data_IF_371100341638
#
_entry.id   IF_371100341638
#
_cell.length_a   1.000
_cell.length_b   1.000
_cell.length_c   1.000
_cell.angle_alpha   90.00
_cell.angle_beta   90.00
_cell.angle_gamma   90.00
#
_symmetry.space_group_name_H-M   'P 1'
#
loop_
_entity.id
_entity.type
_entity.pdbx_description
1 polymer ?
#
# COMPACT_ATOMS: atom_id res chain seq x y z
N UNK A 1 23.17 21.51 1.26
CA UNK A 1 22.31 21.46 2.77
C UNK A 1 22.67 22.63 3.10
N UNK A 2 24.29 23.21 3.64
CA UNK A 2 24.07 23.78 4.38
C UNK A 2 24.02 25.22 4.41
N UNK A 3 24.01 25.69 3.19
CA UNK A 3 23.00 26.91 3.19
C UNK A 3 21.93 27.93 3.55
N UNK A 4 20.73 26.54 3.76
CA UNK A 4 19.59 26.55 4.55
C UNK A 4 19.47 26.58 5.53
N UNK A 5 20.25 25.37 6.33
CA UNK A 5 20.55 25.50 7.52
C UNK A 5 20.95 26.60 8.60
N UNK A 6 22.08 27.07 7.76
CA UNK A 6 22.74 28.10 8.32
C UNK A 6 21.58 29.67 8.74
N UNK A 7 20.84 29.84 7.22
CA UNK A 7 19.79 30.51 7.30
C UNK A 7 18.57 30.46 8.42
N UNK A 8 18.73 29.16 9.50
CA UNK A 8 17.27 29.11 10.91
C UNK A 8 18.26 29.56 12.02
N UNK A 9 19.58 29.64 11.63
CA UNK A 9 19.84 30.41 13.08
C UNK A 9 19.68 31.85 12.83
N UNK A 10 19.86 32.62 11.69
CA UNK A 10 19.43 34.14 11.86
C UNK A 10 17.90 34.44 11.83
N UNK A 11 17.10 33.19 11.85
CA UNK A 11 16.04 33.36 11.52
C UNK A 11 15.20 34.23 12.73
N UNK A 12 14.71 35.29 13.01
CA UNK A 12 14.42 36.29 13.77
C UNK A 12 13.11 36.14 14.03
N UNK A 13 12.50 35.78 15.41
CA UNK A 13 10.59 35.54 15.88
C UNK A 13 10.09 37.30 15.76
N UNK A 14 8.83 37.55 15.15
CA UNK A 14 8.31 38.70 14.59
C UNK A 14 7.81 38.64 16.16
N UNK A 15 8.28 40.51 16.53
CA UNK A 15 8.10 41.12 17.43
C UNK A 15 6.88 41.22 17.87
N UNK A 16 5.60 40.90 17.07
CA UNK A 16 4.17 40.93 17.04
C UNK A 16 3.85 39.69 18.06
N UNK A 17 4.68 38.39 18.19
CA UNK A 17 4.67 37.24 19.01
C UNK A 17 4.70 37.59 20.15
N UNK A 18 5.37 38.26 20.38
CA UNK A 18 5.91 39.06 21.96
C UNK A 18 4.63 39.57 23.09
N UNK A 19 2.95 40.69 22.24
CA UNK A 19 2.22 40.59 22.62
C UNK A 19 1.01 39.85 22.37
N UNK A 20 1.19 39.08 21.42
CA UNK A 20 0.18 37.56 21.09
C UNK A 20 -0.78 37.06 22.37
N UNK A 21 -2.10 37.41 22.18
CA UNK A 21 -3.24 36.65 23.02
C UNK A 21 -2.96 35.33 23.48
N UNK A 22 -2.16 34.58 22.40
CA UNK A 22 -1.96 33.24 22.56
C UNK A 22 -0.82 33.10 23.27
N UNK A 23 -0.94 31.95 24.01
CA UNK A 23 0.10 31.54 25.26
C UNK A 23 1.40 31.16 24.20
N UNK A 24 1.17 30.23 23.41
CA UNK A 24 2.39 29.40 22.63
C UNK A 24 2.92 29.99 21.75
N UNK A 25 2.25 31.18 21.35
CA UNK A 25 3.15 32.92 20.70
C UNK A 25 4.13 32.95 21.05
N UNK A 26 3.65 33.62 22.57
CA UNK A 26 4.67 34.03 23.53
C UNK A 26 5.99 32.94 23.94
N UNK A 27 5.37 31.73 24.32
CA UNK A 27 6.67 30.99 24.71
C UNK A 27 7.75 30.66 23.48
N UNK A 28 7.00 30.67 22.48
CA UNK A 28 7.85 30.39 21.11
C UNK A 28 9.18 31.71 21.20
N UNK A 29 8.06 33.03 21.32
CA UNK A 29 8.93 34.10 21.14
C UNK A 29 9.92 34.09 22.12
N UNK A 30 9.80 33.81 23.39
CA UNK A 30 10.68 33.54 24.79
C UNK A 30 11.87 32.98 24.16
N UNK A 31 11.36 31.62 23.99
CA UNK A 31 12.28 30.54 23.97
C UNK A 31 13.27 30.40 22.51
N UNK A 32 12.69 31.31 21.42
CA UNK A 32 13.77 31.21 20.40
C UNK A 32 14.31 33.01 20.20
N UNK A 33 13.82 33.70 21.07
CA UNK A 33 14.90 34.82 21.25
C UNK A 33 15.43 34.42 22.16
N UNK A 34 15.73 33.55 23.26
CA UNK A 34 16.86 33.13 24.03
C UNK A 34 18.09 32.72 23.55
N UNK A 35 19.04 33.17 23.02
CA UNK A 35 20.05 32.64 22.06
C UNK A 35 20.51 31.16 22.38
N UNK A 36 20.62 30.70 23.63
CA UNK A 36 21.04 29.76 24.37
C UNK A 36 20.23 28.24 23.30
N UNK A 37 19.08 28.82 24.46
CA UNK A 37 18.32 27.61 23.60
C UNK A 37 18.18 27.45 22.57
N UNK A 38 18.07 28.63 21.36
CA UNK A 38 17.87 28.51 20.24
C UNK A 38 18.95 27.83 19.37
N UNK A 39 20.19 27.66 20.26
CA UNK A 39 21.38 27.11 19.95
C UNK A 39 21.38 26.13 19.76
N UNK A 40 21.01 25.49 21.09
CA UNK A 40 20.99 24.20 21.38
C UNK A 40 20.11 23.38 20.97
N UNK A 41 18.92 23.79 20.41
CA UNK A 41 17.40 23.54 19.52
C UNK A 41 17.79 23.26 18.20
N UNK A 42 18.57 24.32 17.83
CA UNK A 42 18.97 23.99 16.37
C UNK A 42 20.08 22.37 16.18
N UNK A 43 21.11 22.50 17.07
CA UNK A 43 21.79 21.18 16.93
C UNK A 43 21.13 20.40 17.27
N UNK A 44 20.17 20.24 17.73
CA UNK A 44 19.10 18.98 17.78
C UNK A 44 18.34 18.35 16.39
N UNK A 45 18.00 19.48 15.87
CA UNK A 45 17.43 19.67 14.42
C UNK A 45 18.25 19.24 13.81
N UNK A 46 19.44 19.96 13.80
CA UNK A 46 20.57 19.17 12.89
C UNK A 46 20.79 18.08 13.45
N UNK A 47 20.62 17.16 14.11
CA UNK A 47 21.18 15.52 14.51
C UNK A 47 19.90 14.95 13.86
N UNK A 48 18.73 15.54 14.00
CA UNK A 48 17.29 14.96 13.69
C UNK A 48 17.52 14.24 11.96
N UNK A 49 17.73 16.09 11.32
CA UNK A 49 17.91 16.10 9.79
C UNK A 49 18.98 15.32 9.58
N UNK A 50 20.10 14.76 10.05
CA UNK A 50 21.41 13.94 9.63
C UNK A 50 20.78 12.50 9.90
N UNK A 51 20.16 12.01 11.37
CA UNK A 51 19.70 10.68 11.48
C UNK A 51 18.58 10.08 11.61
N UNK A 52 17.77 10.73 10.95
CA UNK A 52 16.49 10.55 11.02
C UNK A 52 16.20 9.14 10.57
N UNK A 53 17.31 8.73 9.26
CA UNK A 53 17.21 7.39 8.63
C UNK A 53 19.07 7.04 8.99
N UNK A 54 18.75 5.53 8.96
CA UNK A 54 20.05 4.73 9.24
C UNK A 54 20.23 3.56 9.28
N UNK A 55 21.20 2.78 8.43
CA UNK A 55 21.31 2.20 7.71
C UNK A 55 22.22 1.08 8.94
N UNK A 56 21.39 0.39 9.95
CA UNK A 56 22.85 -0.34 10.91
C UNK A 56 22.28 -1.80 11.22
N UNK A 57 23.27 -2.45 11.71
CA UNK A 57 23.15 -3.54 11.96
C UNK A 57 23.22 -3.58 13.44
N UNK A 58 23.25 -5.01 14.51
CA UNK A 58 23.67 -4.56 15.64
C UNK A 58 25.04 -4.03 16.08
N UNK A 59 26.04 -4.17 15.51
CA UNK A 59 27.69 -3.98 15.62
C UNK A 59 27.22 -1.96 15.55
N UNK A 60 27.08 -1.42 14.64
CA UNK A 60 26.89 -0.69 14.06
C UNK A 60 25.91 0.07 15.08
N UNK A 61 24.66 -0.51 15.68
CA UNK A 61 23.28 0.12 16.54
C UNK A 61 24.49 0.38 17.91
N UNK A 62 25.00 -0.90 18.27
CA UNK A 62 25.26 -0.46 19.83
C UNK A 62 26.23 0.74 20.10
N UNK A 63 27.23 1.10 19.01
CA UNK A 63 28.07 1.85 18.84
C UNK A 63 27.32 3.57 18.52
N UNK A 64 26.18 3.36 18.02
CA UNK A 64 25.90 4.74 17.16
C UNK A 64 25.13 5.73 18.19
N UNK A 65 25.77 6.75 18.54
CA UNK A 65 25.52 7.69 19.65
C UNK A 65 24.35 8.57 19.95
N UNK A 66 23.63 8.86 18.36
CA UNK A 66 22.68 9.70 18.15
C UNK A 66 21.16 8.65 18.11
N UNK A 67 21.18 7.61 18.69
CA UNK A 67 19.74 6.22 18.30
C UNK A 67 18.69 7.38 18.35
N UNK A 68 18.25 8.38 19.31
CA UNK A 68 17.23 9.21 19.62
C UNK A 68 16.79 9.65 18.54
N UNK A 69 17.35 9.59 17.66
CA UNK A 69 17.02 10.69 16.54
C UNK A 69 16.59 9.58 15.44
N UNK A 70 16.52 8.73 15.25
CA UNK A 70 16.21 7.79 14.50
C UNK A 70 14.82 7.51 14.27
N UNK A 71 14.29 7.63 13.07
CA UNK A 71 12.27 7.67 12.52
C UNK A 71 12.52 6.25 12.31
N UNK A 72 13.51 6.02 11.10
CA UNK A 72 13.80 5.16 10.25
C UNK A 72 14.78 4.52 10.61
N UNK A 73 15.08 3.10 10.52
CA UNK A 73 15.59 2.32 10.77
C UNK A 73 15.83 1.14 9.46
N UNK A 74 16.98 0.77 8.98
CA UNK A 74 17.09 -0.19 7.87
C UNK A 74 18.40 -0.88 8.89
N UNK A 75 17.62 -2.42 9.15
CA UNK A 75 18.05 -2.70 9.60
C UNK A 75 18.48 -4.41 9.03
N UNK A 76 19.85 -4.56 8.69
CA UNK A 76 20.77 -5.75 8.62
C UNK A 76 21.34 -6.95 9.86
N UNK A 77 20.50 -7.73 9.60
CA UNK A 77 21.11 -9.09 10.51
C UNK A 77 19.87 -9.42 11.44
N UNK A 78 20.34 -10.81 12.06
CA UNK A 78 19.66 -11.50 12.70
C UNK A 78 19.20 -11.06 14.00
N UNK A 79 19.92 -10.54 14.74
CA UNK A 79 20.21 -10.03 15.92
C UNK A 79 19.40 -8.87 16.21
N UNK A 80 18.61 -8.68 17.33
CA UNK A 80 18.11 -7.58 17.48
C UNK A 80 18.21 -7.12 19.22
N UNK A 81 18.20 -5.18 19.13
CA UNK A 81 18.44 -5.10 20.65
C UNK A 81 17.39 -5.23 21.05
N UNK A 82 17.42 -5.02 22.35
CA UNK A 82 15.90 -5.30 22.95
C UNK A 82 14.68 -4.31 23.12
N UNK A 83 13.73 -4.59 23.37
CA UNK A 83 12.48 -3.66 22.67
C UNK A 83 12.86 -1.93 23.67
N UNK A 84 12.98 -1.94 24.56
CA UNK A 84 13.35 -0.77 25.19
C UNK A 84 14.57 -0.25 24.64
N UNK A 85 15.35 -0.91 23.86
CA UNK A 85 16.76 -0.05 23.50
C UNK A 85 16.49 0.59 22.28
N UNK A 86 15.06 0.08 21.89
CA UNK A 86 14.78 0.81 20.39
C UNK A 86 14.41 2.60 20.70
N UNK A 87 14.75 3.59 19.42
CA UNK A 87 14.38 4.80 19.95
C UNK A 87 13.34 5.33 19.79
N UNK A 88 12.98 6.10 20.80
CA UNK A 88 11.57 6.05 21.01
C UNK A 88 10.54 6.70 20.30
N UNK A 89 11.22 7.19 18.95
CA UNK A 89 9.84 7.86 17.54
C UNK A 89 10.55 7.12 16.37
N UNK A 90 10.98 5.92 16.82
CA UNK A 90 11.53 4.83 15.59
C UNK A 90 9.86 4.48 15.34
N UNK A 91 9.42 4.51 13.97
CA UNK A 91 8.07 4.66 13.24
C UNK A 91 8.14 3.51 11.93
N UNK A 92 9.56 3.45 11.69
CA UNK A 92 9.73 2.53 10.48
C UNK A 92 11.03 1.99 10.60
N UNK A 93 10.60 0.32 10.29
CA UNK A 93 11.34 -0.25 10.82
C UNK A 93 11.34 -1.15 9.76
N UNK A 94 12.88 -1.39 8.29
CA UNK A 94 12.74 -2.07 7.22
C UNK A 94 14.15 -2.99 7.58
N UNK A 95 13.40 -4.65 7.40
CA UNK A 95 14.44 -5.64 8.28
C UNK A 95 15.22 -5.75 6.42
N UNK A 96 16.38 -5.07 5.80
CA UNK A 96 16.94 -5.80 5.05
C UNK A 96 17.70 -6.94 4.85
N UNK A 97 17.88 -7.47 6.13
CA UNK A 97 18.95 -8.64 5.74
C UNK A 97 18.43 -9.39 7.60
N UNK A 98 17.22 -9.98 7.68
CA UNK A 98 16.33 -10.62 8.96
C UNK A 98 15.90 -12.32 8.34
N UNK A 99 16.38 -13.39 9.03
CA UNK A 99 16.30 -14.84 8.75
C UNK A 99 15.68 -15.10 10.16
N UNK A 100 15.25 -14.30 10.89
CA UNK A 100 14.98 -15.34 12.15
C UNK A 100 13.41 -15.27 12.28
N UNK A 101 12.86 -16.05 13.21
CA UNK A 101 11.70 -16.00 13.87
C UNK A 101 11.36 -14.72 14.80
N UNK A 102 10.20 -13.99 14.35
CA UNK A 102 10.38 -12.81 15.41
C UNK A 102 9.65 -13.81 16.77
N UNK A 103 10.25 -13.26 17.88
CA UNK A 103 9.86 -13.68 19.17
C UNK A 103 8.89 -12.65 19.89
N UNK A 104 7.59 -13.07 21.08
CA UNK A 104 7.20 -11.74 21.87
C UNK A 104 7.82 -10.80 22.22
N UNK A 105 7.66 -9.51 22.07
CA UNK A 105 8.58 -8.74 22.73
C UNK A 105 9.67 -8.20 21.85
N UNK A 106 10.06 -8.44 20.67
CA UNK A 106 11.07 -7.89 20.40
C UNK A 106 10.93 -6.73 19.50
N UNK A 107 9.55 -6.11 19.12
CA UNK A 107 9.36 -4.75 18.49
C UNK A 107 8.68 -3.94 19.53
N UNK A 108 8.77 -2.79 19.36
CA UNK A 108 8.53 -1.31 20.05
C UNK A 108 7.16 -1.76 19.35
N UNK A 109 6.15 -0.84 20.12
CA UNK A 109 4.19 -0.38 19.48
C UNK A 109 4.69 1.57 19.44
N UNK A 110 5.83 1.59 19.06
CA UNK A 110 6.26 2.81 18.40
C UNK A 110 6.24 2.61 16.78
N UNK A 111 6.37 1.97 16.27
CA UNK A 111 6.32 0.74 14.97
C UNK A 111 5.28 0.76 14.34
N UNK A 112 4.84 1.92 13.11
CA UNK A 112 3.60 1.79 12.50
C UNK A 112 3.88 1.25 11.36
N UNK A 113 5.30 1.30 10.80
CA UNK A 113 5.50 0.72 8.61
C UNK A 113 6.71 -0.54 9.30
N UNK A 114 6.90 -1.77 8.86
CA UNK A 114 7.64 -2.91 9.14
C UNK A 114 7.38 -3.54 7.96
N UNK A 115 8.80 -3.59 7.06
CA UNK A 115 9.29 -4.08 6.12
C UNK A 115 10.08 -5.26 5.73
N UNK A 116 9.59 -6.48 5.85
CA UNK A 116 10.96 -7.27 5.58
C UNK A 116 11.34 -7.44 3.94
N UNK A 117 12.52 -7.46 3.53
CA UNK A 117 13.10 -7.49 2.55
C UNK A 117 12.77 -8.63 1.98
N UNK A 118 13.62 -9.22 0.84
CA UNK A 118 13.58 -10.13 -0.03
C UNK A 118 13.53 -12.01 0.73
N UNK A 119 14.73 -12.02 1.67
CA UNK A 119 14.92 -13.13 2.12
C UNK A 119 14.10 -13.64 3.16
N UNK A 120 13.51 -12.68 3.55
CA UNK A 120 12.50 -13.48 4.96
C UNK A 120 11.24 -14.08 4.65
N UNK A 121 11.16 -15.62 5.30
CA UNK A 121 10.61 -16.92 4.72
C UNK A 121 10.49 -17.40 6.25
N UNK A 122 10.04 -16.96 7.62
CA UNK A 122 9.99 -17.68 8.61
C UNK A 122 8.13 -17.16 8.95
N UNK A 123 8.03 -18.27 9.99
CA UNK A 123 6.73 -18.05 10.43
C UNK A 123 6.49 -16.86 11.39
N UNK A 124 5.20 -16.30 11.46
CA UNK A 124 5.34 -14.55 12.29
C UNK A 124 4.40 -15.06 13.13
N UNK A 125 4.42 -15.27 14.58
CA UNK A 125 3.47 -16.23 15.57
C UNK A 125 2.52 -14.75 15.96
N UNK A 126 1.20 -15.32 16.34
CA UNK A 126 0.54 -14.16 16.63
C UNK A 126 0.91 -13.61 17.95
N UNK A 127 0.95 -12.00 18.06
CA UNK A 127 0.96 -11.23 19.43
C UNK A 127 2.33 -10.64 19.13
N UNK A 128 3.45 -11.00 18.05
CA UNK A 128 4.67 -10.64 17.65
C UNK A 128 4.83 -9.09 16.96
N UNK A 129 3.90 -8.63 16.41
CA UNK A 129 3.97 -7.76 15.27
C UNK A 129 3.69 -6.61 16.29
N UNK A 130 4.14 -5.50 16.24
CA UNK A 130 3.57 -3.95 17.01
C UNK A 130 1.97 -4.04 17.05
N UNK A 131 1.40 -3.19 17.76
CA UNK A 131 0.26 -3.40 18.03
C UNK A 131 -0.38 -2.37 17.20
N UNK A 132 0.30 -1.12 17.38
CA UNK A 132 0.37 0.16 16.22
C UNK A 132 0.71 -0.17 14.57
N UNK A 133 1.22 -1.05 14.52
CA UNK A 133 1.50 -1.39 13.04
C UNK A 133 0.71 -1.28 12.19
N UNK A 134 0.01 -0.18 10.69
CA UNK A 134 -0.69 0.55 10.17
C UNK A 134 -0.30 -0.31 8.50
N UNK A 135 0.71 -0.53 8.67
CA UNK A 135 1.69 -0.58 7.45
C UNK A 135 2.53 -1.98 7.43
N UNK A 136 2.38 -3.29 6.86
CA UNK A 136 3.29 -4.37 6.45
C UNK A 136 3.55 -4.53 5.18
N UNK A 137 4.84 -4.94 4.99
CA UNK A 137 4.80 -5.52 3.61
C UNK A 137 5.79 -6.86 3.98
N UNK A 138 5.73 -8.01 3.11
CA UNK A 138 6.24 -8.95 3.35
C UNK A 138 7.37 -9.01 1.61
N UNK A 139 8.61 -9.09 1.94
CA UNK A 139 9.32 -9.21 0.92
C UNK A 139 9.61 -10.35 -0.03
N UNK A 140 10.41 -10.57 -1.01
CA UNK A 140 10.34 -11.49 -2.07
C UNK A 140 9.75 -13.03 -1.57
N UNK A 141 10.30 -13.98 -0.71
CA UNK A 141 10.45 -15.17 -0.37
C UNK A 141 9.52 -15.50 0.24
N UNK A 142 8.98 -14.65 1.12
CA UNK A 142 7.78 -14.89 1.91
C UNK A 142 6.82 -15.67 1.67
N UNK A 143 6.54 -17.04 1.87
CA UNK A 143 5.59 -17.84 1.55
C UNK A 143 4.92 -18.85 2.99
N UNK A 144 5.01 -17.66 4.03
CA UNK A 144 4.23 -19.23 5.17
C UNK A 144 3.24 -18.42 5.66
N UNK A 145 2.41 -19.31 6.00
CA UNK A 145 0.50 -19.49 6.02
C UNK A 145 0.80 -18.27 7.51
N UNK A 146 0.06 -17.55 7.07
CA UNK A 146 -0.80 -16.42 8.44
C UNK A 146 -1.65 -16.73 8.96
N UNK A 147 -1.50 -16.85 9.67
CA UNK A 147 -3.02 -18.32 10.90
C UNK A 147 -3.70 -16.84 11.60
N UNK A 148 -4.97 -16.62 12.14
CA UNK A 148 -5.55 -15.84 12.53
C UNK A 148 -5.35 -14.93 13.99
N UNK A 149 -5.44 -13.84 14.11
CA UNK A 149 -4.58 -13.52 15.53
C UNK A 149 -3.36 -12.98 14.78
N UNK A 150 -2.17 -13.28 13.83
CA UNK A 150 -0.92 -12.99 13.62
C UNK A 150 -0.83 -11.00 12.84
N UNK A 151 -1.98 -11.07 12.33
CA UNK A 151 -1.98 -9.60 12.02
C UNK A 151 -2.74 -8.56 13.06
N UNK A 152 -2.21 -7.66 13.11
CA UNK A 152 -2.96 -6.30 14.47
C UNK A 152 -3.97 -5.63 13.78
N UNK A 153 -5.03 -5.56 14.46
CA UNK A 153 -5.96 -5.06 14.45
C UNK A 153 -5.65 -3.63 13.64
N UNK A 154 -4.66 -2.88 13.39
CA UNK A 154 -4.13 -1.57 13.55
C UNK A 154 -4.17 -1.80 11.65
N UNK A 155 -3.97 -2.65 11.28
CA UNK A 155 -3.13 -3.45 10.22
C UNK A 155 -4.02 -2.33 8.81
N UNK A 156 -3.57 -1.23 8.19
CA UNK A 156 -4.66 -0.74 7.13
C UNK A 156 -4.11 -1.43 5.71
N UNK A 157 -2.78 -1.34 5.70
CA UNK A 157 -2.09 -1.98 4.68
C UNK A 157 -1.35 -3.13 4.70
N UNK A 158 -1.38 -4.17 3.64
CA UNK A 158 -0.90 -5.36 3.50
C UNK A 158 -0.17 -5.71 2.41
N UNK A 159 0.54 -5.97 1.78
CA UNK A 159 1.55 -6.48 0.47
C UNK A 159 2.20 -7.47 0.97
N UNK A 160 2.17 -8.46 0.36
CA UNK A 160 2.67 -9.52 0.19
C UNK A 160 3.54 -10.18 -0.87
N UNK A 161 4.69 -10.50 -0.53
CA UNK A 161 6.34 -10.63 -1.63
C UNK A 161 5.31 -11.99 -2.27
N UNK A 162 6.50 -11.20 -3.62
CA UNK A 162 6.49 -12.44 -4.89
C UNK A 162 5.74 -13.91 -4.91
N UNK A 163 6.66 -14.26 -3.63
CA UNK A 163 6.41 -16.06 -3.76
C UNK A 163 5.43 -16.20 -2.91
N UNK A 164 4.73 -15.77 -2.37
CA UNK A 164 3.61 -15.77 -1.48
C UNK A 164 2.32 -16.42 -2.28
N UNK A 165 2.30 -17.60 -1.80
CA UNK A 165 1.45 -18.49 -2.60
C UNK A 165 0.00 -19.38 -1.76
N UNK A 166 0.27 -18.82 -0.09
CA UNK A 166 -0.43 -19.78 0.85
C UNK A 166 -2.08 -19.21 0.86
N UNK A 167 -3.01 -20.24 1.30
CA UNK A 167 -4.13 -19.76 1.64
C UNK A 167 -4.68 -18.63 2.26
N UNK A 168 -5.29 -18.19 1.76
CA UNK A 168 -5.77 -16.59 3.32
C UNK A 168 -7.36 -17.30 4.12
N UNK A 169 -7.47 -17.66 4.71
CA UNK A 169 -8.69 -18.44 5.95
C UNK A 169 -9.26 -16.82 6.33
N UNK A 170 -10.68 -17.12 6.31
CA UNK A 170 -11.26 -16.16 6.92
C UNK A 170 -10.96 -16.01 8.55
N UNK A 171 -11.19 -14.70 8.34
CA UNK A 171 -10.70 -13.90 10.31
C UNK A 171 -8.51 -14.08 10.30
N UNK A 172 -8.34 -14.07 9.11
CA UNK A 172 -6.86 -14.10 9.11
C UNK A 172 -6.44 -12.64 8.94
N UNK A 173 -7.41 -11.82 7.97
CA UNK A 173 -7.07 -10.50 7.76
C UNK A 173 -7.79 -9.47 8.70
N UNK A 174 -7.44 -8.24 9.11
CA UNK A 174 -8.23 -7.73 10.23
C UNK A 174 -8.71 -6.81 9.55
N UNK A 175 -9.87 -6.63 10.45
CA UNK A 175 -11.21 -5.67 10.37
C UNK A 175 -11.05 -4.35 9.38
N UNK A 176 -9.89 -3.58 9.70
CA UNK A 176 -9.49 -2.42 9.15
C UNK A 176 -8.73 -2.25 8.11
N UNK A 177 -8.44 -3.18 7.84
CA UNK A 177 -7.70 -3.72 6.23
C UNK A 177 -8.17 -3.08 5.02
N UNK A 178 -7.61 -1.81 4.50
CA UNK A 178 -8.37 -0.96 3.32
C UNK A 178 -7.42 -1.21 1.79
N UNK A 179 -6.19 -1.66 2.59
CA UNK A 179 -5.50 -1.90 0.93
C UNK A 179 -4.73 -3.84 1.27
N UNK A 180 -5.24 -4.27 0.52
CA UNK A 180 -4.35 -5.62 0.06
C UNK A 180 -4.00 -5.58 -1.36
N UNK A 181 -2.44 -6.28 -1.18
CA UNK A 181 -1.40 -6.44 -2.57
C UNK A 181 -0.85 -7.85 -2.30
N UNK A 182 -1.54 -9.01 -3.13
CA UNK A 182 -0.90 -10.00 -3.47
C UNK A 182 0.86 -9.95 -4.17
N UNK A 183 1.58 -10.65 -4.24
CA UNK A 183 2.88 -10.56 -4.87
C UNK A 183 2.44 -11.76 -6.05
N UNK A 184 3.87 -11.67 -7.03
CA UNK A 184 3.43 -12.31 -8.51
C UNK A 184 2.80 -13.88 -8.18
N UNK A 185 2.86 -14.31 -7.63
CA UNK A 185 3.15 -16.10 -7.77
C UNK A 185 1.47 -16.59 -7.02
N UNK A 186 0.80 -15.58 -6.29
CA UNK A 186 -0.34 -15.95 -5.63
C UNK A 186 -1.50 -16.32 -6.78
N UNK A 187 -1.65 -17.27 -6.77
CA UNK A 187 -2.95 -17.93 -7.27
C UNK A 187 -3.81 -18.83 -6.84
N UNK A 188 -4.56 -18.66 -5.53
CA UNK A 188 -4.90 -19.36 -4.29
C UNK A 188 -6.44 -18.41 -4.64
N UNK A 189 -7.72 -19.62 -4.32
CA UNK A 189 -9.13 -19.27 -4.36
C UNK A 189 -9.17 -18.70 -3.14
N UNK A 190 -10.21 -17.21 -3.24
CA UNK A 190 -10.47 -16.18 -2.07
C UNK A 190 -12.02 -16.56 -1.90
N UNK A 191 -12.14 -17.56 -0.60
CA UNK A 191 -13.47 -18.03 -0.23
C UNK A 191 -14.05 -16.47 0.10
N UNK A 192 -15.30 -16.58 0.02
CA UNK A 192 -16.93 -15.81 0.58
C UNK A 192 -16.38 -15.60 2.34
N UNK A 193 -16.45 -14.24 2.36
CA UNK A 193 -15.99 -14.01 3.87
C UNK A 193 -14.39 -13.71 4.42
N UNK A 194 -13.40 -13.88 3.46
CA UNK A 194 -12.23 -14.26 3.81
C UNK A 194 -11.55 -12.79 3.17
N UNK A 195 -12.30 -11.46 2.61
CA UNK A 195 -11.63 -10.38 2.76
C UNK A 195 -12.37 -9.54 3.46
N UNK A 196 -11.92 -8.72 4.54
CA UNK A 196 -12.99 -7.90 5.30
C UNK A 196 -13.84 -6.69 4.38
N UNK A 197 -14.63 -6.51 5.81
CA UNK A 197 -15.75 -5.04 5.06
C UNK A 197 -14.71 -3.66 4.76
N UNK A 198 -13.94 -3.58 5.20
CA UNK A 198 -13.44 -2.35 5.46
C UNK A 198 -12.59 -2.11 3.98
N UNK A 199 -12.00 -3.48 3.46
CA UNK A 199 -11.70 -3.60 1.82
C UNK A 199 -11.40 -2.42 1.11
N UNK A 200 -10.99 -1.63 0.99
CA UNK A 200 -11.53 -0.36 -0.60
C UNK A 200 -10.21 -0.80 -1.46
N UNK A 201 -9.30 -1.25 -1.55
CA UNK A 201 -8.55 -1.74 -3.24
C UNK A 201 -7.33 -2.98 -2.99
N UNK A 202 -8.11 -3.76 -3.96
CA UNK A 202 -7.74 -4.94 -3.92
C UNK A 202 -6.57 -5.23 -5.25
N UNK A 203 -5.38 -5.73 -5.15
CA UNK A 203 -4.76 -6.37 -6.12
C UNK A 203 -4.04 -7.41 -6.34
N UNK A 204 -4.74 -8.21 -6.65
CA UNK A 204 -4.48 -9.26 -7.57
C UNK A 204 -2.86 -9.48 -8.08
N UNK A 205 -2.26 -10.86 -7.87
CA UNK A 205 -1.00 -11.01 -8.67
C UNK A 205 -1.14 -11.37 -9.84
N UNK A 206 0.05 -11.47 -10.33
CA UNK A 206 0.39 -11.45 -11.54
C UNK A 206 -0.17 -13.02 -12.50
N UNK A 207 0.27 -14.05 -11.67
CA UNK A 207 -0.34 -15.36 -11.81
C UNK A 207 -1.62 -15.87 -11.52
N UNK A 208 -2.80 -14.60 -10.95
CA UNK A 208 -3.51 -15.26 -10.38
C UNK A 208 -4.91 -15.11 -11.70
N UNK A 209 -4.81 -16.85 -12.11
CA UNK A 209 -5.75 -16.91 -12.57
C UNK A 209 -6.94 -18.18 -12.27
N UNK A 210 -7.22 -17.30 -11.14
CA UNK A 210 -8.72 -18.24 -10.43
C UNK A 210 -10.05 -17.72 -10.55
N UNK A 211 -11.51 -18.37 -10.66
CA UNK A 211 -12.85 -17.65 -10.75
C UNK A 211 -12.74 -17.51 -9.45
N UNK A 212 -13.42 -15.80 -9.54
CA UNK A 212 -13.72 -15.02 -8.23
C UNK A 212 -15.05 -15.55 -7.82
N UNK A 213 -15.74 -16.33 -7.04
CA UNK A 213 -16.87 -16.31 -6.51
C UNK A 213 -17.61 -15.40 -6.12
N UNK A 214 -19.16 -15.43 -6.18
CA UNK A 214 -19.91 -14.23 -5.76
C UNK A 214 -20.15 -14.22 -4.55
N UNK A 215 -20.30 -13.14 -3.57
CA UNK A 215 -19.45 -12.56 -2.26
C UNK A 215 -18.25 -12.71 -2.01
N UNK A 216 -17.33 -12.80 -2.74
CA UNK A 216 -15.86 -13.14 -2.52
C UNK A 216 -15.52 -12.11 -2.39
N UNK A 217 -15.93 -10.72 -2.41
CA UNK A 217 -15.11 -9.57 -2.99
C UNK A 217 -16.53 -8.49 -2.01
N UNK A 218 -15.68 -7.72 -1.17
CA UNK A 218 -16.62 -6.85 -0.26
C UNK A 218 -17.36 -5.66 -0.75
N UNK A 219 -18.44 -5.39 -0.36
CA UNK A 219 -19.09 -3.90 -0.73
C UNK A 219 -18.31 -2.93 -0.76
N UNK A 220 -17.05 -3.11 0.14
CA UNK A 220 -16.25 -1.59 0.19
C UNK A 220 -15.61 -1.52 -0.46
N UNK A 221 -15.10 -2.56 -1.55
CA UNK A 221 -14.32 -2.41 -2.79
C UNK A 221 -14.35 -1.52 -4.04
N UNK A 222 -13.89 -0.19 -4.12
CA UNK A 222 -13.76 0.82 -5.02
C UNK A 222 -12.78 0.50 -5.94
N UNK A 223 -11.71 -0.39 -5.92
CA UNK A 223 -10.53 -0.13 -6.95
C UNK A 223 -9.86 -1.79 -6.78
N UNK A 224 -10.12 -2.67 -7.96
CA UNK A 224 -10.11 -4.05 -8.10
C UNK A 224 -9.28 -4.27 -9.13
N UNK A 225 -7.72 -4.63 -8.95
CA UNK A 225 -6.60 -5.10 -9.95
C UNK A 225 -6.56 -6.15 -10.20
N UNK A 226 -6.61 -7.11 -11.07
CA UNK A 226 -6.45 -8.03 -12.05
C UNK A 226 -4.49 -8.05 -12.39
N UNK A 227 -4.03 -9.16 -11.75
CA UNK A 227 -2.58 -9.09 -13.06
C UNK A 227 -2.86 -9.49 -13.89
N UNK A 228 -1.45 -9.76 -14.73
CA UNK A 228 -1.48 -10.40 -16.07
C UNK A 228 -2.02 -11.47 -16.53
N UNK A 229 -1.99 -12.83 -16.03
CA UNK A 229 -2.47 -14.38 -15.63
C UNK A 229 -3.71 -14.21 -16.00
N UNK A 230 -4.34 -13.46 -15.49
CA UNK A 230 -5.88 -13.83 -14.96
C UNK A 230 -6.57 -13.48 -16.50
N UNK A 231 -7.27 -14.63 -16.55
CA UNK A 231 -7.99 -15.10 -18.18
C UNK A 231 -9.40 -15.74 -17.39
N UNK A 232 -10.39 -16.12 -16.29
CA UNK A 232 -10.87 -16.97 -16.06
C UNK A 232 -12.36 -15.66 -16.11
N UNK A 233 -13.82 -16.29 -15.93
CA UNK A 233 -14.74 -15.48 -16.63
C UNK A 233 -15.44 -15.12 -15.40
N UNK A 234 -15.54 -14.30 -15.37
CA UNK A 234 -16.45 -13.14 -14.12
C UNK A 234 -17.74 -13.51 -14.09
N UNK A 235 -18.32 -14.00 -13.01
CA UNK A 235 -19.34 -14.53 -12.92
C UNK A 235 -20.71 -13.89 -12.42
N UNK A 236 -21.88 -13.45 -12.79
CA UNK A 236 -22.68 -12.60 -12.05
C UNK A 236 -22.72 -12.39 -10.48
N UNK A 237 -22.87 -11.01 -10.39
CA UNK A 237 -22.56 -11.17 -8.54
C UNK A 237 -21.83 -10.77 -7.89
N UNK A 238 -20.21 -11.11 -8.82
CA UNK A 238 -18.90 -11.26 -8.41
C UNK A 238 -18.18 -10.31 -8.05
N UNK A 239 -18.79 -8.46 -9.09
CA UNK A 239 -18.21 -7.65 -8.71
C UNK A 239 -18.94 -6.78 -7.90
N UNK A 240 -18.75 -6.49 -6.92
CA UNK A 240 -19.56 -5.21 -5.94
C UNK A 240 -20.15 -3.99 -6.93
N UNK A 241 -21.40 -3.65 -6.67
CA UNK A 241 -21.85 -2.18 -6.85
C UNK A 241 -20.86 -0.84 -6.37
N UNK A 242 -19.91 -0.96 -5.66
CA UNK A 242 -19.09 0.01 -4.76
C UNK A 242 -17.83 0.42 -5.91
N UNK A 243 -17.47 -1.06 -6.61
CA UNK A 243 -16.23 -0.79 -7.92
C UNK A 243 -16.52 1.02 -8.34
N UNK A 244 -15.38 1.34 -8.41
CA UNK A 244 -15.60 2.80 -9.32
C UNK A 244 -14.04 2.50 -10.19
N UNK A 245 -13.26 1.57 -9.98
CA UNK A 245 -11.99 0.90 -10.75
C UNK A 245 -11.50 -0.17 -11.08
N UNK A 246 -12.00 -1.42 -12.38
CA UNK A 246 -11.62 -1.79 -12.44
C UNK A 246 -10.60 -2.10 -13.40
N UNK A 247 -9.62 -2.49 -13.38
CA UNK A 247 -8.38 -2.98 -14.15
C UNK A 247 -7.98 -4.30 -14.13
N UNK A 248 -8.06 -4.51 -15.38
CA UNK A 248 -8.06 -6.19 -16.15
C UNK A 248 -6.55 -6.32 -16.41
N UNK A 249 -5.66 -7.07 -16.31
CA UNK A 249 -4.01 -7.75 -17.06
C UNK A 249 -4.11 -8.42 -17.80
N UNK A 250 -2.84 -8.26 -18.45
CA UNK A 250 -3.01 -8.33 -20.00
C UNK A 250 -3.23 -9.62 -20.74
N UNK A 251 -3.39 -10.89 -20.39
CA UNK A 251 -4.19 -11.90 -20.99
C UNK A 251 -5.48 -12.35 -20.70
N UNK A 252 -6.49 -11.47 -20.21
CA UNK A 252 -7.75 -11.03 -20.19
C UNK A 252 -8.55 -11.04 -21.28
N UNK A 253 -8.82 -11.99 -21.36
CA UNK A 253 -9.76 -12.04 -23.48
C UNK A 253 -11.62 -12.58 -23.14
N UNK A 254 -12.22 -12.57 -21.95
CA UNK A 254 -13.35 -13.18 -21.68
C UNK A 254 -14.40 -12.16 -22.24
N UNK A 255 -15.32 -12.74 -22.52
CA UNK A 255 -16.57 -12.13 -22.98
C UNK A 255 -17.15 -11.32 -21.85
N UNK A 256 -17.72 -9.92 -21.79
CA UNK A 256 -18.08 -9.03 -20.67
C UNK A 256 -20.04 -8.85 -21.42
N UNK A 257 -20.71 -10.08 -20.48
CA UNK A 257 -22.17 -9.68 -21.08
C UNK A 257 -22.92 -8.42 -20.56
N UNK A 258 -23.77 -7.86 -20.78
CA UNK A 258 -24.90 -6.68 -19.83
C UNK A 258 -25.11 -7.22 -18.26
N UNK A 259 -24.79 -6.34 -18.22
CA UNK A 259 -25.42 -6.55 -16.37
C UNK A 259 -24.33 -6.72 -15.65
N UNK A 260 -23.54 -7.47 -16.00
CA UNK A 260 -21.70 -8.27 -15.43
C UNK A 260 -21.09 -6.59 -14.72
N UNK A 261 -20.80 -5.83 -15.52
CA UNK A 261 -20.09 -4.61 -14.76
C UNK A 261 -20.78 -3.63 -13.61
N UNK A 262 -20.66 -3.52 -12.76
CA UNK A 262 -21.17 -2.54 -11.57
C UNK A 262 -21.29 -1.08 -11.98
N UNK A 263 -22.49 -0.58 -11.83
CA UNK A 263 -23.16 0.72 -12.22
C UNK A 263 -22.75 1.73 -11.79
N UNK A 264 -21.31 1.70 -10.18
CA UNK A 264 -20.83 2.79 -10.09
C UNK A 264 -19.61 3.41 -10.73
N UNK A 265 -19.42 1.92 -11.94
CA UNK A 265 -17.83 2.12 -12.78
C UNK A 265 -17.85 3.25 -13.33
N UNK A 266 -16.56 3.80 -13.03
CA UNK A 266 -15.98 5.00 -13.77
C UNK A 266 -14.94 4.88 -14.60
N UNK A 267 -14.07 3.99 -14.22
CA UNK A 267 -12.57 3.68 -14.60
C UNK A 267 -12.83 2.25 -15.39
N UNK A 268 -12.86 1.72 -16.88
CA UNK A 268 -12.24 0.32 -17.07
C UNK A 268 -11.10 0.62 -17.40
N UNK A 269 -9.86 -0.74 -17.38
CA UNK A 269 -9.04 -0.86 -18.28
C UNK A 269 -8.87 -2.20 -18.32
N UNK A 270 -8.60 -2.67 -20.16
CA UNK A 270 -8.51 -4.03 -20.32
C UNK A 270 -7.29 -4.27 -20.94
N UNK A 271 -7.03 -5.12 -20.47
CA UNK A 271 -4.79 -5.92 -21.25
C UNK A 271 -4.75 -5.97 -22.93
N UNK A 272 -3.40 -6.13 -22.65
CA UNK A 272 -3.25 -6.43 -24.31
C UNK A 272 -3.52 -7.35 -25.01
N UNK A 273 -4.59 -8.29 -24.74
CA UNK A 273 -4.86 -9.81 -25.32
C UNK A 273 -6.38 -9.33 -25.53
N UNK A 274 -7.26 -8.17 -24.90
CA UNK A 274 -8.38 -7.95 -25.09
C UNK A 274 -8.56 -7.51 -26.34
N UNK A 275 -10.25 -8.67 -26.75
CA UNK A 275 -10.14 -8.60 -27.97
C UNK A 275 -11.75 -8.84 -28.84
N UNK A 276 -12.72 -8.57 -27.37
CA UNK A 276 -14.14 -9.11 -27.50
C UNK A 276 -14.65 -7.94 -27.53
N UNK A 277 -15.87 -8.39 -28.93
CA UNK A 277 -17.17 -7.18 -28.95
C UNK A 277 -18.18 -7.08 -27.89
N UNK A 278 -18.38 -6.04 -27.83
CA UNK A 278 -19.13 -5.04 -26.80
C UNK A 278 -20.96 -4.71 -27.74
N UNK A 279 -21.94 -5.67 -26.90
CA UNK A 279 -23.39 -5.47 -27.07
C UNK A 279 -23.67 -4.58 -26.51
N UNK A 280 -24.57 -3.47 -26.86
CA UNK A 280 -25.48 -2.40 -26.71
C UNK A 280 -25.31 -2.94 -24.58
N UNK A 281 -25.31 -2.11 -23.89
CA UNK A 281 -25.92 -1.89 -22.50
C UNK A 281 -24.46 -2.78 -22.16
N UNK A 282 -23.88 -3.01 -22.35
CA UNK A 282 -22.71 -3.83 -21.84
C UNK A 282 -21.70 -2.85 -20.85
N UNK A 283 -21.62 -1.68 -21.23
CA UNK A 283 -20.96 -0.58 -20.88
C UNK A 283 -21.75 0.27 -19.88
N UNK A 284 -21.74 0.32 -18.10
CA UNK A 284 -22.03 1.10 -17.65
C UNK A 284 -22.34 2.59 -18.18
N UNK A 285 -23.88 3.24 -17.71
CA UNK A 285 -23.74 4.63 -18.28
C UNK A 285 -22.68 5.66 -17.17
N UNK A 286 -22.30 5.19 -16.04
CA UNK A 286 -21.39 5.79 -15.00
C UNK A 286 -19.70 5.76 -15.85
N UNK A 287 -19.54 5.01 -16.78
CA UNK A 287 -18.26 5.04 -17.49
C UNK A 287 -17.29 6.01 -18.12
N UNK A 288 -16.45 6.73 -17.34
CA UNK A 288 -16.17 8.25 -17.69
C UNK A 288 -14.49 7.68 -18.53
N UNK A 289 -13.84 6.59 -18.52
CA UNK A 289 -12.54 5.99 -18.92
C UNK A 289 -12.75 4.78 -19.41
N UNK A 290 -12.62 4.83 -20.33
CA UNK A 290 -12.22 3.12 -21.15
C UNK A 290 -11.00 3.26 -21.70
N UNK A 291 -9.77 2.51 -21.34
CA UNK A 291 -8.89 1.68 -21.70
C UNK A 291 -8.55 0.84 -22.59
N UNK A 292 -8.15 0.66 -23.62
CA UNK A 292 -8.03 -1.02 -24.22
C UNK A 292 -6.10 -0.74 -24.61
N UNK A 293 -5.58 -2.37 -24.64
CA UNK A 293 -4.68 -2.56 -24.88
C UNK A 293 -4.44 -2.73 -26.35
N UNK A 294 -2.89 -3.32 -26.91
CA UNK A 294 -2.47 -3.58 -28.02
C UNK A 294 -3.67 -4.03 -29.24
N UNK A 295 -4.17 -5.32 -28.45
CA UNK A 295 -4.87 -6.57 -29.27
C UNK A 295 -6.05 -5.89 -29.61
N UNK A 296 -6.82 -4.76 -29.42
CA UNK A 296 -8.29 -4.59 -29.64
C UNK A 296 -8.18 -3.84 -30.97
N UNK A 297 -8.80 -5.19 -31.57
CA UNK A 297 -9.27 -4.43 -32.72
C UNK A 297 -10.82 -4.58 -33.72
N UNK A 298 -11.86 -4.65 -32.40
CA UNK A 298 -12.88 -4.94 -32.64
C UNK A 298 -13.90 -3.20 -32.77
N UNK A 299 -14.90 -3.10 -33.82
CA UNK A 299 -15.68 -2.11 -33.72
C UNK A 299 -16.55 -2.11 -33.12
N UNK A 300 -17.32 -0.47 -32.49
CA UNK A 300 -18.33 -0.86 -31.49
C UNK A 300 -19.54 -0.70 -32.64
N UNK A 301 -20.40 -1.51 -32.21
CA UNK A 301 -21.68 -1.16 -32.66
C UNK A 301 -22.67 -0.04 -32.33
N UNK A 302 -23.50 0.62 -32.88
CA UNK A 302 -24.48 1.65 -32.28
C UNK A 302 -24.67 1.57 -30.98
N UNK A 303 -24.31 2.41 -30.33
CA UNK A 303 -25.09 2.61 -29.22
C UNK A 303 -24.52 1.44 -27.76
N UNK A 304 -23.20 1.02 -28.25
CA UNK A 304 -22.21 0.15 -27.23
C UNK A 304 -21.66 0.94 -26.29
N UNK A 305 -21.03 1.99 -26.81
CA UNK A 305 -20.17 3.49 -25.86
C UNK A 305 -21.57 3.97 -25.16
N UNK A 306 -21.30 3.93 -23.82
CA UNK A 306 -21.96 4.95 -23.29
C UNK A 306 -22.16 6.66 -23.31
N UNK A 307 -22.62 7.66 -23.10
CA UNK A 307 -22.46 9.02 -23.32
C UNK A 307 -21.80 9.37 -22.17
N UNK A 308 -21.37 9.12 -21.24
CA UNK A 308 -21.10 10.03 -20.25
C UNK A 308 -19.21 9.84 -20.20
N UNK A 309 -18.96 8.88 -21.46
CA UNK A 309 -17.30 8.90 -21.84
C UNK A 309 -16.52 9.73 -22.50
N UNK A 310 -15.66 10.26 -21.46
CA UNK A 310 -14.90 11.51 -21.55
C UNK A 310 -13.57 10.85 -22.06
N UNK A 311 -13.01 9.81 -22.15
CA UNK A 311 -11.49 9.34 -22.24
C UNK A 311 -12.09 7.67 -22.87
N UNK A 312 -11.33 8.20 -24.35
CA UNK A 312 -11.18 6.58 -24.94
C UNK A 312 -10.01 6.37 -25.51
N UNK A 313 -8.84 5.07 -24.87
CA UNK A 313 -7.66 5.32 -25.02
C UNK A 313 -7.55 3.86 -25.94
N UNK A 314 -6.37 3.39 -26.62
CA UNK A 314 -5.95 2.40 -27.33
C UNK A 314 -4.57 2.02 -27.23
N UNK A 315 -3.97 1.81 -26.64
CA UNK A 315 -2.72 1.49 -26.69
C UNK A 315 -2.19 0.81 -28.75
N UNK A 316 -2.56 1.68 -29.20
CA UNK A 316 -1.60 1.38 -30.18
C UNK A 316 -0.68 2.35 -31.03
N UNK A 317 0.17 2.24 -30.91
CA UNK A 317 0.89 3.20 -31.80
C UNK A 317 0.77 3.46 -33.37
N UNK A 318 0.00 2.93 -34.06
CA UNK A 318 -0.94 2.99 -35.93
C UNK A 318 -2.07 2.98 -35.56
N UNK A 319 -2.74 4.02 -35.02
CA UNK A 319 -3.92 4.32 -35.11
C UNK A 319 -4.32 5.78 -35.86
N UNK A 320 -2.75 5.56 -37.04
CA UNK A 320 -4.02 6.32 -37.86
C UNK A 320 -4.69 5.69 -38.94
N UNK A 321 -6.04 6.05 -38.71
CA UNK A 321 -7.28 6.19 -39.71
C UNK A 321 -8.23 6.06 -38.99
N UNK A 322 -8.95 6.97 -39.68
CA UNK A 322 -10.61 6.81 -40.14
C UNK A 322 -11.84 6.77 -38.65
N UNK A 323 -12.29 8.23 -38.48
CA UNK A 323 -13.28 8.05 -37.37
C UNK A 323 -14.14 8.89 -38.87
#
# INVERSE_FOLDING_TARGET
MDGLLSSLIKFRVNEELKNSSNISDRLLYLVWNNIFLRNEIHKHILKFIKHSVEDLDISGYSKFKDKSYITTLNWSGDTLPDKNEFPPFLTDLYFCVFKKVLTLTTLPNTITTLIFDGDFNQVVPPGTLPNSLTTLTFGRSFDQVVTPGTLPNSLTTLTFGRFFNQVILPGTLPNNLTTLTFGDYFNQVIPPGTLPNSLTTLTFSDDFDQVVPPGSLPNSLTTLTFGDGFNQLVLPGSLPNSLTTIIFGSCFNQVVPPGLLPNSLTTLTFGYYFNQVFKPGTLPNSLTTLTFGFSFSQVFPPGSLPNNLTTLTFDNEHASDNW
#
